data_IF_886583457271
#
_entry.id   IF_886583457271
#
_cell.length_a   1.000
_cell.length_b   1.000
_cell.length_c   1.000
_cell.angle_alpha   90.00
_cell.angle_beta   90.00
_cell.angle_gamma   90.00
#
_symmetry.space_group_name_H-M   'P 1'
#
loop_
_entity.id
_entity.type
_entity.pdbx_description
1 polymer ?
#
# COMPACT_ATOMS: atom_id res chain seq x y z
N UNK A 1 24.96 10.71 -9.93
CA UNK A 1 23.31 11.52 -9.50
C UNK A 1 21.96 10.50 -9.50
N UNK A 2 21.87 9.10 -10.13
CA UNK A 2 20.84 8.63 -10.21
C UNK A 2 20.25 8.25 -8.49
N UNK A 3 21.60 7.30 -7.55
CA UNK A 3 20.90 7.56 -6.34
C UNK A 3 20.09 8.58 -5.64
N UNK A 4 21.22 10.04 -6.08
CA UNK A 4 20.55 11.06 -4.77
C UNK A 4 19.33 11.85 -5.67
N UNK A 5 18.63 11.04 -6.81
CA UNK A 5 17.25 11.57 -7.42
C UNK A 5 16.46 10.37 -6.80
N UNK A 6 16.92 9.19 -6.86
CA UNK A 6 16.10 7.80 -6.13
C UNK A 6 15.65 8.08 -4.48
N UNK A 7 16.67 8.63 -3.94
CA UNK A 7 16.64 8.98 -2.59
C UNK A 7 15.84 10.20 -2.44
N UNK A 8 15.91 10.94 -2.80
CA UNK A 8 14.66 12.20 -3.11
C UNK A 8 13.54 12.07 -3.85
N UNK A 9 13.26 11.20 -4.61
CA UNK A 9 12.27 10.23 -5.04
C UNK A 9 11.19 9.82 -3.95
N UNK A 10 11.66 8.64 -3.17
CA UNK A 10 11.23 7.83 -1.91
C UNK A 10 11.22 8.86 -1.11
N UNK A 11 11.83 9.83 -0.65
CA UNK A 11 11.81 10.56 0.10
C UNK A 11 10.42 11.40 -0.33
N UNK A 12 10.05 12.02 -1.53
CA UNK A 12 8.48 12.65 -2.09
C UNK A 12 7.72 11.30 -2.22
N UNK A 13 7.91 10.30 -2.24
CA UNK A 13 7.13 9.30 -2.65
C UNK A 13 6.45 8.70 -0.84
N UNK A 14 7.08 8.93 0.26
CA UNK A 14 7.27 8.97 1.15
C UNK A 14 6.67 10.12 2.15
N UNK A 15 7.31 11.02 2.21
CA UNK A 15 7.25 12.22 2.81
C UNK A 15 5.66 12.66 2.72
N UNK A 16 5.13 12.67 1.89
CA UNK A 16 3.75 12.87 0.90
C UNK A 16 2.52 11.98 1.93
N UNK A 17 3.30 10.63 1.71
CA UNK A 17 1.60 9.84 2.22
C UNK A 17 1.80 9.84 3.68
N UNK A 18 2.84 10.52 4.55
CA UNK A 18 2.71 10.33 5.90
C UNK A 18 2.18 11.48 6.46
N UNK A 19 1.94 12.51 5.44
CA UNK A 19 1.70 13.91 5.71
C UNK A 19 0.15 13.92 5.55
N UNK A 20 -0.58 13.25 4.71
CA UNK A 20 -2.32 13.46 4.91
C UNK A 20 -2.74 12.35 5.88
N UNK A 21 -2.30 11.56 6.51
CA UNK A 21 -2.90 10.52 7.47
C UNK A 21 -3.27 11.36 9.13
N UNK A 22 -4.60 12.05 9.10
CA UNK A 22 -5.06 12.15 9.89
C UNK A 22 -5.76 12.11 11.20
N UNK A 23 -6.39 10.61 10.70
CA UNK A 23 -6.68 9.90 12.14
C UNK A 23 -6.53 8.32 11.66
N UNK A 24 -6.12 8.03 12.42
CA UNK A 24 -6.18 5.83 12.28
C UNK A 24 -7.48 5.77 12.87
N UNK A 25 -8.03 4.93 12.13
CA UNK A 25 -8.65 3.48 12.76
C UNK A 25 -8.06 2.69 13.44
N UNK A 26 -7.61 2.71 14.51
CA UNK A 26 -6.98 2.05 14.94
C UNK A 26 -7.47 0.56 15.51
N UNK A 27 -8.43 0.65 15.31
CA UNK A 27 -9.02 -0.87 15.64
C UNK A 27 -9.57 -1.86 14.57
N UNK A 28 -9.41 -1.20 13.11
CA UNK A 28 -9.48 -1.96 11.70
C UNK A 28 -8.08 -2.13 11.63
N UNK A 29 -6.97 -1.70 11.79
CA UNK A 29 -5.53 -1.44 12.03
C UNK A 29 -5.04 -2.71 12.53
N UNK A 30 -5.91 -2.93 13.93
CA UNK A 30 -5.10 -3.94 14.94
C UNK A 30 -6.23 -5.27 14.45
N UNK A 31 -7.08 -5.57 13.83
CA UNK A 31 -7.66 -6.27 12.95
C UNK A 31 -6.61 -7.00 11.72
N UNK A 32 -6.65 -6.03 11.29
CA UNK A 32 -5.56 -6.06 9.77
C UNK A 32 -4.12 -6.97 10.43
N UNK A 33 -3.73 -6.34 11.48
CA UNK A 33 -2.56 -6.77 11.54
C UNK A 33 -2.88 -8.07 12.15
N UNK A 34 -3.67 -8.54 13.35
CA UNK A 34 -4.10 -10.06 13.49
C UNK A 34 -4.30 -10.70 12.78
N UNK A 35 -5.10 -10.39 11.94
CA UNK A 35 -5.42 -11.00 10.79
C UNK A 35 -3.88 -11.86 9.83
N UNK A 36 -3.19 -10.70 9.70
CA UNK A 36 -2.03 -11.16 9.27
C UNK A 36 -0.54 -11.79 10.09
N UNK A 37 -1.02 -11.75 11.11
CA UNK A 37 -0.22 -12.40 11.89
C UNK A 37 -0.75 -14.07 11.70
N UNK A 38 -1.88 -13.96 11.43
CA UNK A 38 -2.52 -15.39 11.31
C UNK A 38 -2.40 -16.08 10.02
N UNK A 39 -2.57 -15.51 9.14
CA UNK A 39 -2.21 -15.81 7.91
C UNK A 39 -1.91 -14.79 7.07
N UNK A 40 -0.21 -14.62 6.81
CA UNK A 40 -0.18 -13.56 6.14
C UNK A 40 -0.26 -13.71 4.41
N UNK A 41 -0.58 -14.62 3.84
CA UNK A 41 -0.52 -14.90 2.72
C UNK A 41 -2.26 -14.11 2.42
N UNK A 42 -3.05 -15.21 3.21
CA UNK A 42 -4.70 -15.09 2.70
C UNK A 42 -4.91 -13.39 3.14
N UNK A 43 -4.15 -12.68 4.18
CA UNK A 43 -4.64 -11.39 4.71
C UNK A 43 -4.02 -10.16 3.81
N UNK A 44 -2.82 -10.47 3.14
CA UNK A 44 -2.65 -9.98 1.63
C UNK A 44 -3.15 -9.44 0.54
N UNK A 45 -3.57 -10.94 0.24
CA UNK A 45 -4.36 -11.11 -1.33
C UNK A 45 -5.75 -10.35 -0.58
N UNK A 46 -6.33 -10.00 0.62
CA UNK A 46 -7.21 -9.39 1.09
C UNK A 46 -6.86 -7.48 0.77
N UNK A 47 -5.58 -7.87 1.33
CA UNK A 47 -5.32 -5.89 0.86
C UNK A 47 -5.17 -5.73 -0.35
N UNK A 48 -4.53 -6.73 -1.12
CA UNK A 48 -4.51 -6.22 -2.20
C UNK A 48 -5.95 -5.87 -3.03
N UNK A 49 -7.07 -7.18 -2.87
CA UNK A 49 -8.39 -6.45 -3.22
C UNK A 49 -8.79 -5.82 -2.97
N UNK A 50 -8.55 -5.15 -1.91
CA UNK A 50 -9.62 -3.73 -1.20
C UNK A 50 -8.73 -2.91 -1.54
N UNK A 51 -7.13 -2.58 -1.78
CA UNK A 51 -6.82 -1.57 -2.76
C UNK A 51 -7.25 -1.43 -3.89
N UNK A 52 -7.72 -2.64 -4.67
CA UNK A 52 -7.93 -2.23 -6.18
C UNK A 52 -9.64 -1.98 -6.18
N UNK A 53 -10.10 -2.25 -5.03
CA UNK A 53 -11.55 -1.87 -5.33
C UNK A 53 -11.70 -0.11 -4.47
N UNK A 54 -10.65 0.02 -3.76
CA UNK A 54 -10.38 1.30 -3.05
C UNK A 54 -9.94 2.43 -3.77
N UNK A 55 -8.35 2.14 -3.78
CA UNK A 55 -7.91 3.20 -4.36
C UNK A 55 -8.36 3.80 -6.01
N UNK A 56 -9.28 5.13 -6.26
CA UNK A 56 -9.64 5.41 -7.43
C UNK A 56 -8.89 5.13 -8.84
N UNK A 57 -8.64 4.37 -9.96
CA UNK A 57 -8.08 4.13 -11.08
C UNK A 57 -6.95 3.34 -11.00
N UNK A 58 -6.46 2.86 -9.60
CA UNK A 58 -5.64 1.50 -9.81
C UNK A 58 -5.69 0.40 -10.61
N UNK A 59 -7.09 -0.34 -10.19
CA UNK A 59 -7.78 -1.51 -11.18
C UNK A 59 -7.68 -1.42 -12.54
N UNK A 60 -7.85 0.04 -13.39
CA UNK A 60 -7.77 0.13 -14.74
C UNK A 60 -6.35 0.14 -15.26
N UNK A 61 -5.60 0.08 -14.50
CA UNK A 61 -3.94 0.87 -14.76
C UNK A 61 -3.25 -0.62 -14.96
N UNK A 62 -2.34 -0.70 -16.21
CA UNK A 62 -1.63 -1.40 -16.94
C UNK A 62 -1.06 -2.17 -15.89
N UNK A 63 -0.10 -1.14 -14.60
CA UNK A 63 0.90 -1.40 -14.00
C UNK A 63 0.31 -1.77 -12.27
N UNK A 64 -1.05 -1.31 -12.16
CA UNK A 64 -1.31 -0.42 -11.11
C UNK A 64 -1.62 -1.93 -9.77
N UNK A 65 -2.23 -3.09 -10.68
CA UNK A 65 -2.23 -4.33 -10.16
C UNK A 65 -1.13 -4.93 -9.36
N UNK A 66 0.03 -5.25 -10.42
CA UNK A 66 1.18 -5.43 -10.33
C UNK A 66 2.08 -5.11 -9.00
N UNK A 67 2.00 -3.22 -9.28
CA UNK A 67 2.20 -2.65 -8.06
C UNK A 67 1.37 -2.83 -6.37
N UNK A 68 0.19 -2.96 -6.35
CA UNK A 68 -0.89 -3.13 -5.16
C UNK A 68 -0.30 -4.44 -5.06
N UNK A 69 0.48 -5.33 -5.97
CA UNK A 69 0.62 -7.35 -4.80
C UNK A 69 2.39 -6.80 -4.59
N UNK A 70 2.38 -6.05 -5.33
CA UNK A 70 4.33 -6.09 -5.49
C UNK A 70 5.21 -4.98 -4.80
N UNK A 71 4.07 -3.91 -4.40
CA UNK A 71 4.69 -3.29 -3.17
C UNK A 71 3.73 -1.94 -2.16
N UNK A 72 2.95 -1.94 -2.98
CA UNK A 72 1.58 -0.89 -2.25
C UNK A 72 0.84 -1.85 -0.84
N UNK A 73 0.42 -2.99 -0.94
CA UNK A 73 0.30 -4.12 -0.01
C UNK A 73 1.20 -4.32 0.37
N UNK A 74 2.44 -4.94 0.82
CA UNK A 74 3.18 -5.03 1.40
C UNK A 74 3.87 -3.67 2.78
N UNK A 75 3.63 -2.53 1.69
CA UNK A 75 4.34 -1.37 2.37
C UNK A 75 3.14 -1.21 3.61
N UNK A 76 1.97 -1.34 2.72
CA UNK A 76 0.80 -0.97 3.53
C UNK A 76 0.66 -1.77 5.16
N UNK A 77 0.67 -2.72 5.34
CA UNK A 77 1.08 -3.87 6.37
C UNK A 77 2.14 -2.99 6.90
N UNK A 78 3.78 -3.20 6.66
CA UNK A 78 4.90 -2.47 7.60
C UNK A 78 4.01 -0.68 8.40
N UNK A 79 3.51 -0.05 6.96
CA UNK A 79 2.94 0.90 7.53
C UNK A 79 2.28 0.88 8.76
N UNK A 80 1.29 -0.23 9.09
CA UNK A 80 0.59 -0.18 10.45
C UNK A 80 1.47 -0.93 11.11
N UNK A 81 2.31 -1.57 10.79
CA UNK A 81 2.95 -2.04 12.23
C UNK A 81 3.77 -0.63 13.19
N UNK A 82 4.59 -0.17 11.90
CA UNK A 82 5.35 1.14 12.41
C UNK A 82 4.42 1.57 13.59
N UNK A 83 3.14 2.35 12.86
CA UNK A 83 1.81 2.86 13.42
C UNK A 83 1.72 2.73 15.01
N UNK A 84 1.57 0.77 14.68
CA UNK A 84 1.32 0.34 16.43
C UNK A 84 2.65 0.12 17.56
N UNK A 85 3.68 0.33 16.46
CA UNK A 85 4.80 0.65 17.75
C UNK A 85 4.66 1.84 18.20
N UNK A 86 3.91 2.62 17.41
CA UNK A 86 3.50 4.22 17.94
C UNK A 86 5.33 5.11 17.64
N UNK A 87 6.02 4.53 16.44
CA UNK A 87 7.11 5.56 15.86
C UNK A 87 6.19 6.90 15.07
N UNK A 88 7.22 8.30 15.11
CA UNK A 88 6.47 9.25 15.13
C UNK A 88 6.79 9.37 13.28
N UNK A 89 6.15 10.34 12.66
CA UNK A 89 5.78 10.11 11.19
C UNK A 89 7.30 10.43 10.53
N UNK A 90 8.22 11.22 11.22
CA UNK A 90 8.86 11.09 10.66
C UNK A 90 10.31 9.82 10.58
N UNK A 91 9.95 9.00 11.77
CA UNK A 91 10.90 7.84 11.77
C UNK A 91 9.74 7.08 11.10
N UNK A 92 8.41 7.18 10.79
CA UNK A 92 7.70 6.20 10.34
C UNK A 92 8.52 6.42 8.51
N UNK A 93 9.03 7.17 8.08
CA UNK A 93 9.17 8.33 6.75
C UNK A 93 10.41 7.27 6.43
N UNK A 94 11.19 7.88 7.07
CA UNK A 94 12.95 6.96 7.13
C UNK A 94 12.46 5.79 6.99
N UNK A 95 11.57 4.71 8.09
CA UNK A 95 11.51 3.61 8.08
C UNK A 95 10.92 2.72 6.28
N UNK A 96 10.03 3.72 5.91
CA UNK A 96 9.69 2.83 5.01
C UNK A 96 10.54 3.30 3.97
N UNK A 97 11.25 4.48 3.74
CA UNK A 97 12.01 4.77 2.97
C UNK A 97 13.13 3.83 2.76
N UNK A 98 13.29 3.90 4.07
CA UNK A 98 14.41 2.17 4.31
C UNK A 98 14.06 0.81 3.82
N UNK A 99 12.99 0.39 3.81
CA UNK A 99 12.05 -0.78 3.23
C UNK A 99 12.04 -0.69 1.36
N UNK A 100 11.57 0.55 1.24
CA UNK A 100 11.52 0.40 -0.88
C UNK A 100 12.97 0.21 -1.01
N UNK A 101 14.00 1.07 -0.23
CA UNK A 101 15.08 0.86 -0.83
C UNK A 101 16.26 -0.06 -0.86
N UNK A 102 15.34 -1.30 0.41
CA UNK A 102 16.20 -3.08 0.23
C UNK A 102 15.38 -4.05 -0.12
N UNK A 103 14.37 -3.93 -0.02
CA UNK A 103 13.31 -5.11 -0.35
C UNK A 103 12.97 -4.51 -1.84
N UNK A 104 12.82 -3.13 -2.24
CA UNK A 104 12.49 -2.71 -4.01
C UNK A 104 13.16 -2.20 -4.77
N UNK A 105 14.42 -2.59 -4.49
CA UNK A 105 15.56 -1.59 -5.48
C UNK A 105 14.91 -1.35 -6.77
N UNK A 106 14.67 -2.27 -7.26
CA UNK A 106 14.36 -2.35 -8.84
C UNK A 106 13.11 -1.29 -9.18
N UNK A 107 11.99 -1.18 -7.96
CA UNK A 107 10.92 0.09 -7.96
C UNK A 107 11.91 1.55 -8.20
N UNK A 108 13.03 1.68 -7.44
CA UNK A 108 13.98 3.09 -7.57
C UNK A 108 14.43 2.73 -8.41
N UNK A 109 15.05 1.75 -9.20
CA UNK A 109 16.23 2.51 -10.34
C UNK A 109 15.79 1.81 -12.03
N UNK A 110 14.86 1.06 -11.88
CA UNK A 110 14.44 0.16 -12.81
C UNK A 110 13.17 0.35 -13.82
N UNK A 111 12.14 1.53 -12.65
CA UNK A 111 11.32 1.64 -13.50
C UNK A 111 11.22 2.59 -14.41
N UNK A 112 10.23 2.93 -15.36
CA UNK A 112 10.38 4.16 -16.36
C UNK A 112 9.57 5.23 -15.32
N UNK A 113 10.26 6.46 -15.28
CA UNK A 113 9.11 7.76 -14.95
C UNK A 113 8.04 7.68 -14.77
N UNK A 114 7.11 7.74 -15.95
CA UNK A 114 5.93 7.40 -16.01
C UNK A 114 5.32 6.59 -15.06
N UNK A 115 5.27 5.33 -14.84
CA UNK A 115 5.29 3.97 -13.79
C UNK A 115 5.39 4.51 -12.77
N UNK A 116 6.89 5.10 -12.37
CA UNK A 116 7.38 5.48 -11.27
C UNK A 116 6.51 6.42 -10.87
N UNK A 117 5.86 7.41 -11.33
CA UNK A 117 5.31 8.17 -11.01
C UNK A 117 3.71 7.54 -10.86
N UNK A 118 3.16 7.39 -11.66
CA UNK A 118 2.04 6.43 -11.73
C UNK A 118 1.83 5.65 -9.50
N UNK A 119 3.23 4.89 -9.53
CA UNK A 119 3.18 4.40 -8.58
C UNK A 119 3.01 5.55 -7.10
N UNK A 120 3.86 6.28 -7.09
CA UNK A 120 3.87 7.51 -6.32
C UNK A 120 2.46 7.90 -6.05
N UNK A 121 1.88 8.28 -7.06
CA UNK A 121 0.08 8.84 -7.16
C UNK A 121 -0.36 7.63 -6.44
N UNK A 122 -0.66 6.43 -6.45
CA UNK A 122 -1.19 5.41 -5.49
C UNK A 122 -0.95 5.00 -4.60
N UNK A 123 0.28 5.25 -3.77
CA UNK A 123 0.54 5.27 -2.94
C UNK A 123 -0.19 6.67 -1.99
N UNK A 124 0.24 7.49 -2.75
CA UNK A 124 -0.74 9.35 -2.01
C UNK A 124 -1.91 8.92 -2.03
N UNK A 125 -2.92 8.49 -2.85
CA UNK A 125 -4.16 7.84 -2.84
C UNK A 125 -4.39 6.71 -1.42
N UNK A 126 -3.69 5.70 -1.31
CA UNK A 126 -3.96 4.80 -0.42
C UNK A 126 -4.01 5.37 0.90
N UNK A 127 -3.17 6.82 1.45
CA UNK A 127 -2.81 7.05 2.36
C UNK A 127 -4.05 8.55 2.42
N UNK A 128 -5.05 8.45 1.54
CA UNK A 128 -5.85 9.42 1.69
C UNK A 128 -6.70 8.54 2.98
N UNK A 129 -7.83 9.56 4.02
CA UNK A 129 -8.45 8.70 5.28
C UNK A 129 -9.83 8.16 4.74
N UNK A 130 -10.46 8.26 3.65
CA UNK A 130 -11.51 8.11 2.74
C UNK A 130 -11.27 6.41 2.46
N UNK A 131 -10.05 6.62 1.60
CA UNK A 131 -9.50 5.40 0.90
C UNK A 131 -9.20 4.60 1.84
N UNK A 132 -8.54 4.89 3.24
CA UNK A 132 -7.89 4.46 3.87
C UNK A 132 -8.79 3.24 4.76
N UNK A 133 -9.91 4.33 5.33
CA UNK A 133 -11.17 3.53 5.88
C UNK A 133 -11.42 2.48 5.05
N UNK A 134 -12.07 2.69 3.57
CA UNK A 134 -12.27 1.91 3.14
C UNK A 134 -11.66 0.19 2.71
N UNK A 135 -10.27 0.69 2.49
CA UNK A 135 -9.37 -0.33 2.68
C UNK A 135 -9.70 -1.67 3.58
N UNK A 136 -9.28 -0.51 5.22
CA UNK A 136 -9.19 -1.34 6.83
C UNK A 136 -11.25 -1.90 6.64
N UNK A 137 -11.62 -1.23 6.30
CA UNK A 137 -13.39 -2.02 6.15
C UNK A 137 -13.77 -2.80 5.49
N UNK A 138 -13.05 -3.14 4.12
CA UNK A 138 -12.81 -3.84 2.97
C UNK A 138 -12.08 -5.37 3.81
N UNK A 139 -10.94 -5.11 3.91
CA UNK A 139 -10.26 -6.60 4.85
C UNK A 139 -11.19 -7.04 6.18
N UNK A 140 -11.40 -5.50 7.00
CA UNK A 140 -12.06 -6.32 8.33
C UNK A 140 -13.56 -7.16 8.28
N UNK A 141 -13.98 -7.03 7.02
CA UNK A 141 -15.46 -7.48 6.29
C UNK A 141 -15.09 -9.05 6.57
N UNK A 142 -15.78 -10.31 7.33
CA UNK A 142 -15.41 -11.44 6.93
C UNK A 142 -16.22 -11.99 4.94
N UNK A 143 -14.71 -12.64 4.68
CA UNK A 143 -14.84 -12.77 3.35
C UNK A 143 -15.97 -13.47 3.05
N UNK A 144 -17.14 -12.95 2.43
CA UNK A 144 -18.05 -13.99 1.78
C UNK A 144 -16.96 -14.53 0.45
N UNK A 145 -16.53 -15.79 1.30
CA UNK A 145 -15.86 -16.83 -0.32
C UNK A 145 -16.89 -17.44 -1.04
N UNK A 146 -17.96 -16.47 -1.57
CA UNK A 146 -18.85 -17.18 -2.31
C UNK A 146 -19.15 -16.36 -3.28
N UNK A 147 -18.63 -15.19 -3.58
CA UNK A 147 -18.98 -14.25 -4.96
C UNK A 147 -17.85 -13.62 -5.66
N UNK A 148 -17.89 -13.63 -6.84
CA UNK A 148 -16.97 -12.46 -8.07
C UNK A 148 -15.79 -12.96 -8.45
N UNK A 149 -15.38 -13.99 -8.58
CA UNK A 149 -14.11 -13.81 -9.27
C UNK A 149 -14.61 -13.45 -10.97
N UNK A 150 -15.76 -13.17 -10.99
CA UNK A 150 -16.44 -12.77 -12.62
C UNK A 150 -16.27 -11.10 -12.63
N UNK A 151 -16.22 -10.57 -11.54
CA UNK A 151 -16.27 -9.07 -11.31
C UNK A 151 -14.69 -8.88 -12.25
N UNK A 152 -13.79 -9.23 -11.92
CA UNK A 152 -12.79 -9.23 -12.66
C UNK A 152 -12.60 -9.71 -14.19
N UNK A 153 -12.35 -9.72 -15.04
CA UNK A 153 -13.19 -10.22 -16.45
C UNK A 153 -11.57 -10.63 -16.75
N UNK A 154 -10.64 -11.28 -15.92
CA UNK A 154 -9.49 -11.68 -16.48
C UNK A 154 -10.08 -13.19 -16.87
N UNK A 155 -9.91 -12.75 -18.55
CA UNK A 155 -9.67 -14.06 -19.54
C UNK A 155 -8.30 -14.86 -19.39
N UNK A 156 -8.40 -15.53 -18.91
CA UNK A 156 -7.17 -16.72 -18.93
C UNK A 156 -6.88 -17.25 -20.24
#
# INVERSE_FOLDING_TARGET
MRILIVIGAAAAVIGGTVATFKVPNTAGQQQVLASYQADPKATLLSIETAILECVPGIAQSRVGMSFTRSVIAPLYVHLLHLRKEGADKAAISAQMQKWIVNEHPKVLTGLPDKEFLELVSYLKKTGEDDVENCILSAVSKPANLGGDASRWNLRL
#
